data_IF_896200779300
#
_entry.id   IF_896200779300
#
_cell.length_a   1.000
_cell.length_b   1.000
_cell.length_c   1.000
_cell.angle_alpha   90.00
_cell.angle_beta   90.00
_cell.angle_gamma   90.00
#
_symmetry.space_group_name_H-M   'P 1'
#
loop_
_entity.id
_entity.type
_entity.pdbx_description
1 polymer ?
#
# COMPACT_ATOMS: atom_id res chain seq x y z
N UNK A 1 -33.04 -13.44 19.90
CA UNK A 1 -33.19 -13.52 18.76
C UNK A 1 -31.51 -13.21 18.02
N UNK A 2 -31.08 -15.13 17.65
CA UNK A 2 -29.65 -14.80 16.90
C UNK A 2 -29.58 -14.34 15.35
N UNK A 3 -28.54 -13.09 15.68
CA UNK A 3 -28.25 -12.71 14.40
C UNK A 3 -26.53 -13.27 14.05
N UNK A 4 -26.81 -14.26 13.98
CA UNK A 4 -26.08 -15.18 13.65
C UNK A 4 -26.07 -15.13 11.98
N UNK A 5 -25.44 -14.23 10.96
CA UNK A 5 -25.25 -14.45 9.36
C UNK A 5 -24.76 -13.14 9.28
N UNK A 6 -23.80 -12.36 9.62
CA UNK A 6 -23.30 -11.58 8.23
C UNK A 6 -22.08 -12.43 8.10
N UNK A 7 -21.77 -13.06 6.50
CA UNK A 7 -20.95 -13.28 5.97
C UNK A 7 -19.48 -12.83 6.14
N UNK A 8 -18.81 -13.44 6.86
CA UNK A 8 -17.60 -13.14 7.21
C UNK A 8 -15.89 -12.83 6.17
N UNK A 9 -16.76 -12.51 4.80
CA UNK A 9 -15.93 -12.62 3.99
C UNK A 9 -15.64 -11.58 3.17
N UNK A 10 -16.01 -9.93 3.90
CA UNK A 10 -15.78 -8.81 3.02
C UNK A 10 -13.92 -8.49 3.40
N UNK A 11 -13.33 -9.72 2.71
CA UNK A 11 -11.96 -9.01 2.70
C UNK A 11 -11.95 -7.61 1.31
N UNK A 12 -10.83 -7.18 2.41
CA UNK A 12 -10.37 -5.39 1.59
C UNK A 12 -9.63 -5.90 -0.08
N UNK A 13 -10.86 -6.39 -0.49
CA UNK A 13 -10.23 -6.35 -2.03
C UNK A 13 -9.89 -5.39 -2.56
N UNK A 14 -8.68 -4.64 -2.87
CA UNK A 14 -8.49 -3.47 -3.64
C UNK A 14 -9.49 -2.94 -4.39
N UNK A 15 -9.50 -1.53 -4.22
CA UNK A 15 -10.34 -0.65 -5.63
C UNK A 15 -9.93 -1.25 -6.51
N UNK A 16 -10.52 -1.96 -7.24
CA UNK A 16 -11.63 -1.53 -8.90
C UNK A 16 -12.13 -2.48 -9.05
N UNK A 17 -13.32 -2.00 -9.01
CA UNK A 17 -14.70 -2.01 -9.07
C UNK A 17 -15.34 -3.57 -10.21
N UNK A 18 -14.58 -3.08 -11.14
CA UNK A 18 -14.15 -3.90 -12.76
C UNK A 18 -13.77 -5.20 -12.03
N UNK A 19 -12.79 -5.53 -11.63
CA UNK A 19 -12.16 -6.87 -11.15
C UNK A 19 -12.86 -7.33 -10.17
N UNK A 20 -13.89 -6.84 -8.88
CA UNK A 20 -15.01 -7.40 -8.22
C UNK A 20 -16.09 -8.16 -8.90
N UNK A 21 -16.83 -7.68 -10.23
CA UNK A 21 -17.14 -8.06 -11.15
C UNK A 21 -16.90 -8.55 -11.89
N UNK A 22 -15.62 -8.90 -12.50
CA UNK A 22 -14.73 -9.78 -13.50
C UNK A 22 -14.71 -11.61 -12.31
N UNK A 23 -14.52 -11.08 -11.36
CA UNK A 23 -13.96 -12.43 -10.17
C UNK A 23 -15.48 -12.66 -9.67
N UNK A 24 -16.77 -12.11 -9.58
CA UNK A 24 -17.67 -12.48 -8.99
C UNK A 24 -18.70 -12.99 -10.36
N UNK A 25 -18.15 -12.98 -11.71
CA UNK A 25 -18.70 -13.50 -13.08
C UNK A 25 -17.70 -14.87 -13.67
N UNK A 26 -16.53 -14.60 -12.66
CA UNK A 26 -15.57 -15.64 -13.28
C UNK A 26 -16.18 -17.03 -13.70
N UNK A 27 -17.26 -16.87 -12.46
CA UNK A 27 -18.29 -18.57 -12.66
C UNK A 27 -19.23 -18.55 -13.08
N UNK A 28 -19.90 -17.40 -13.74
CA UNK A 28 -21.28 -16.80 -14.09
C UNK A 28 -21.22 -17.38 -15.67
N UNK A 29 -21.73 -18.30 -15.88
CA UNK A 29 -21.90 -18.59 -17.31
C UNK A 29 -22.94 -17.68 -17.96
N UNK A 30 -22.68 -16.58 -18.27
CA UNK A 30 -23.26 -15.35 -18.74
C UNK A 30 -22.68 -15.18 -20.26
N UNK A 31 -24.01 -15.61 -20.89
CA UNK A 31 -23.35 -16.45 -22.45
C UNK A 31 -22.65 -14.75 -23.69
N UNK A 32 -23.21 -13.33 -23.02
CA UNK A 32 -23.70 -12.45 -23.77
C UNK A 32 -23.10 -11.43 -23.29
N UNK A 33 -21.68 -10.91 -24.17
CA UNK A 33 -21.23 -9.85 -24.19
C UNK A 33 -21.74 -8.60 -24.30
N UNK A 34 -23.40 -8.39 -25.25
CA UNK A 34 -24.06 -7.42 -24.63
C UNK A 34 -24.40 -6.74 -23.52
N UNK A 35 -24.73 -8.07 -22.44
CA UNK A 35 -25.73 -7.73 -21.61
C UNK A 35 -24.59 -7.39 -20.21
N UNK A 36 -23.32 -8.35 -20.49
CA UNK A 36 -22.22 -7.48 -19.70
C UNK A 36 -21.56 -6.05 -20.08
N UNK A 37 -21.64 -5.57 -21.04
CA UNK A 37 -21.11 -4.33 -21.59
C UNK A 37 -22.48 -3.27 -20.92
N UNK A 38 -23.84 -3.46 -21.11
CA UNK A 38 -24.65 -2.62 -20.61
C UNK A 38 -24.92 -3.14 -19.32
N UNK A 39 -24.62 -4.19 -18.25
CA UNK A 39 -24.11 -4.28 -17.46
C UNK A 39 -23.42 -3.26 -16.33
N UNK A 40 -22.24 -3.27 -17.21
CA UNK A 40 -20.72 -2.56 -17.12
C UNK A 40 -21.36 -1.04 -16.97
N UNK A 41 -21.99 -0.15 -17.73
CA UNK A 41 -22.66 0.65 -18.28
C UNK A 41 -23.68 1.28 -17.38
N UNK A 42 -24.60 0.72 -16.97
CA UNK A 42 -25.23 0.91 -15.85
C UNK A 42 -24.67 0.39 -14.35
N UNK A 43 -23.75 -0.28 -14.60
CA UNK A 43 -23.22 0.22 -12.73
C UNK A 43 -21.87 1.22 -12.84
N UNK A 44 -21.60 2.06 -13.73
CA UNK A 44 -20.99 3.10 -14.23
C UNK A 44 -21.61 4.11 -13.78
N UNK A 45 -22.98 4.00 -14.25
CA UNK A 45 -24.33 4.80 -13.19
C UNK A 45 -24.92 4.98 -12.42
N UNK A 46 -24.55 3.86 -11.74
CA UNK A 46 -25.05 3.94 -10.54
C UNK A 46 -24.74 4.14 -9.30
N UNK A 47 -25.28 5.22 -8.57
CA UNK A 47 -24.85 5.75 -7.52
C UNK A 47 -25.25 4.94 -6.01
N UNK A 48 -23.53 4.16 -5.22
CA UNK A 48 -24.03 3.18 -4.40
C UNK A 48 -24.14 4.78 -3.15
N UNK A 49 -25.00 3.75 -2.36
CA UNK A 49 -24.90 4.71 -1.18
C UNK A 49 -23.83 4.54 -0.02
N UNK A 50 -23.16 3.81 -0.34
CA UNK A 50 -20.99 3.35 0.17
C UNK A 50 -20.68 3.39 -1.13
N UNK A 51 -19.66 3.98 -0.92
CA UNK A 51 -18.68 3.84 -1.35
C UNK A 51 -16.77 3.61 -0.29
N UNK A 52 -16.23 2.65 -0.72
CA UNK A 52 -14.93 2.19 -0.09
C UNK A 52 -13.50 2.47 -1.13
N UNK A 53 -13.20 3.40 -1.04
CA UNK A 53 -11.98 3.84 -2.35
C UNK A 53 -11.28 4.83 -1.01
N UNK A 54 -9.74 4.64 -2.02
CA UNK A 54 -8.90 5.45 -2.19
C UNK A 54 -9.03 6.98 -1.76
N UNK A 55 -8.35 7.86 -0.75
CA UNK A 55 -8.78 9.64 -0.97
C UNK A 55 -8.08 9.77 -2.56
N UNK A 56 -7.52 9.11 -3.02
CA UNK A 56 -6.77 9.60 -4.24
C UNK A 56 -7.92 9.59 -5.40
N UNK A 57 -9.10 8.45 -5.15
CA UNK A 57 -10.31 8.38 -6.32
C UNK A 57 -11.57 9.88 -5.62
N UNK A 58 -10.88 10.41 -4.92
CA UNK A 58 -11.88 11.43 -4.19
C UNK A 58 -11.21 12.85 -4.85
N UNK A 59 -9.81 12.83 -4.65
CA UNK A 59 -9.11 13.77 -5.45
C UNK A 59 -8.95 14.29 -6.93
N UNK A 60 -9.25 12.65 -7.46
CA UNK A 60 -9.42 13.04 -8.82
C UNK A 60 -10.38 14.30 -9.43
N UNK A 61 -11.65 14.45 -8.54
CA UNK A 61 -12.56 15.36 -9.02
C UNK A 61 -12.35 16.90 -8.87
N UNK A 62 -11.05 16.95 -8.10
CA UNK A 62 -10.81 18.36 -7.71
C UNK A 62 -9.67 18.76 -8.74
N UNK A 63 -9.12 17.86 -9.84
CA UNK A 63 -8.22 17.90 -11.44
C UNK A 63 -8.54 18.37 -12.02
N UNK A 64 -10.11 18.64 -12.05
CA UNK A 64 -11.30 18.07 -13.14
C UNK A 64 -11.31 17.80 -14.36
N UNK A 65 -10.97 16.33 -13.97
CA UNK A 65 -10.63 15.37 -14.45
C UNK A 65 -12.34 14.43 -15.20
N UNK A 66 -12.15 14.05 -16.55
CA UNK A 66 -13.72 13.73 -17.24
C UNK A 66 -14.43 13.14 -16.59
N UNK A 67 -15.63 13.30 -15.80
CA UNK A 67 -16.78 12.85 -15.22
C UNK A 67 -16.63 13.55 -13.65
N UNK A 68 -15.68 14.29 -13.73
CA UNK A 68 -15.37 14.99 -11.94
C UNK A 68 -16.94 15.99 -11.30
N UNK A 69 -17.67 15.91 -12.21
CA UNK A 69 -18.82 16.40 -11.91
C UNK A 69 -19.96 16.02 -11.46
N UNK A 70 -19.91 14.58 -11.78
CA UNK A 70 -20.54 13.15 -11.21
C UNK A 70 -20.36 13.55 -10.21
N UNK A 71 -18.79 13.09 -9.93
CA UNK A 71 -18.41 12.56 -8.53
C UNK A 71 -18.35 13.95 -7.47
N UNK A 72 -18.22 14.91 -7.91
CA UNK A 72 -18.43 16.35 -6.74
C UNK A 72 -19.78 16.17 -6.31
N UNK A 73 -20.54 15.99 -7.28
CA UNK A 73 -22.44 15.98 -6.78
C UNK A 73 -22.33 14.58 -6.23
N UNK A 74 -21.84 13.86 -6.18
CA UNK A 74 -22.15 12.14 -4.84
C UNK A 74 -21.44 13.21 -3.38
N UNK A 75 -20.94 13.50 -3.39
CA UNK A 75 -20.23 14.44 -2.03
C UNK A 75 -21.56 15.46 -1.26
N UNK A 76 -22.71 15.64 -2.06
CA UNK A 76 -23.67 16.47 -1.63
C UNK A 76 -24.42 16.31 -0.11
N UNK A 77 -23.64 16.79 0.78
CA UNK A 77 -24.69 15.86 2.19
C UNK A 77 -23.70 14.66 2.51
N UNK A 78 -22.51 14.32 1.77
CA UNK A 78 -21.88 12.95 2.71
C UNK A 78 -21.48 12.98 3.45
N UNK A 79 -20.86 10.99 4.24
CA UNK A 79 -20.26 11.32 5.31
C UNK A 79 -18.70 10.45 4.50
N UNK A 80 -17.89 11.30 4.83
CA UNK A 80 -16.46 10.75 4.84
C UNK A 80 -15.44 10.18 6.09
N UNK A 81 -15.55 9.04 5.74
CA UNK A 81 -14.47 8.33 6.92
C UNK A 81 -13.14 7.97 6.34
N UNK A 82 -12.37 8.81 6.96
CA UNK A 82 -10.90 8.54 6.76
C UNK A 82 -10.62 7.85 7.68
N UNK A 83 -10.31 6.12 7.40
CA UNK A 83 -9.49 5.51 8.27
C UNK A 83 -8.19 5.63 8.25
N UNK A 84 -7.15 5.80 8.86
CA UNK A 84 -5.46 5.51 9.09
C UNK A 84 -4.83 6.36 8.07
N UNK A 85 -5.03 7.77 8.34
CA UNK A 85 -4.73 8.78 7.83
C UNK A 85 -3.04 8.95 8.35
N UNK A 86 -2.25 8.15 7.47
CA UNK A 86 -1.27 8.21 7.58
C UNK A 86 0.08 9.65 6.71
N UNK A 87 0.22 10.40 7.36
CA UNK A 87 0.48 11.57 6.55
C UNK A 87 2.28 11.30 6.23
N UNK A 88 2.66 10.14 5.91
CA UNK A 88 4.09 10.26 5.55
C UNK A 88 4.53 11.14 4.21
N UNK A 89 3.58 11.62 3.15
CA UNK A 89 3.91 11.96 1.97
C UNK A 89 3.32 13.39 2.10
N UNK A 90 4.22 14.39 2.82
CA UNK A 90 3.88 15.83 3.09
C UNK A 90 2.42 16.61 1.95
N UNK A 91 3.49 16.34 0.43
CA UNK A 91 2.43 16.98 -0.87
C UNK A 91 0.84 15.80 -0.75
N UNK A 92 0.45 14.42 -0.27
CA UNK A 92 -0.67 13.86 -0.12
C UNK A 92 -1.31 14.44 0.79
N UNK A 93 -0.56 14.64 2.20
CA UNK A 93 -1.15 15.01 3.05
C UNK A 93 -1.85 16.73 3.31
N UNK A 94 -1.36 17.68 2.18
CA UNK A 94 -1.55 18.38 1.93
C UNK A 94 -2.85 18.34 0.90
N UNK A 95 -2.89 17.45 -0.45
CA UNK A 95 -4.53 17.15 -1.36
C UNK A 95 -5.31 16.81 -0.60
N UNK A 96 -5.06 16.32 0.72
CA UNK A 96 -6.21 15.33 1.16
C UNK A 96 -6.41 16.63 2.15
N UNK A 97 -5.96 17.60 2.96
CA UNK A 97 -6.92 18.70 3.26
C UNK A 97 -7.35 19.72 2.59
N UNK A 98 -6.80 19.97 1.65
CA UNK A 98 -7.62 20.28 0.07
C UNK A 98 -8.91 19.48 0.16
N UNK A 99 -9.01 18.69 -0.37
CA UNK A 99 -10.26 18.49 -0.21
C UNK A 99 -10.98 17.91 0.86
N UNK A 100 -10.69 17.76 1.81
CA UNK A 100 -11.20 17.95 3.54
C UNK A 100 -11.97 19.25 3.55
N UNK A 101 -11.15 20.37 3.41
CA UNK A 101 -11.63 21.80 3.59
C UNK A 101 -12.66 22.43 2.31
N UNK A 102 -12.30 21.79 1.28
CA UNK A 102 -13.33 21.72 0.17
C UNK A 102 -14.67 21.12 0.15
N UNK A 103 -14.69 19.95 0.55
CA UNK A 103 -15.64 19.34 1.18
C UNK A 103 -16.54 19.40 1.76
N UNK A 104 -16.14 20.23 2.68
CA UNK A 104 -16.72 20.71 4.34
C UNK A 104 -17.31 21.93 3.76
N UNK A 105 -16.55 22.85 3.09
CA UNK A 105 -17.04 24.43 2.89
C UNK A 105 -17.82 24.07 1.97
N UNK A 106 -18.09 23.23 1.14
CA UNK A 106 -18.73 23.60 -0.53
C UNK A 106 -19.74 23.09 -0.54
N UNK A 107 -19.86 21.47 -0.25
CA UNK A 107 -20.79 20.64 -0.36
C UNK A 107 -21.45 20.08 1.21
N UNK A 108 -21.04 20.80 2.35
CA UNK A 108 -21.33 19.99 3.60
C UNK A 108 -21.57 18.90 3.96
N UNK A 109 -19.93 18.48 3.58
CA UNK A 109 -19.37 16.93 4.33
C UNK A 109 -19.02 17.20 5.55
N UNK A 110 -20.00 15.96 6.48
CA UNK A 110 -19.24 15.35 7.32
C UNK A 110 -18.13 14.53 7.45
N UNK A 111 -17.38 15.06 8.48
CA UNK A 111 -15.85 14.24 7.98
C UNK A 111 -15.46 13.38 9.30
N UNK A 112 -15.58 12.12 9.31
CA UNK A 112 -14.84 11.41 10.68
C UNK A 112 -13.64 11.13 10.55
N UNK A 113 -12.30 11.29 10.63
CA UNK A 113 -11.12 11.11 10.87
C UNK A 113 -10.46 9.97 12.00
N UNK A 114 -10.03 9.13 11.95
CA UNK A 114 -9.39 7.95 12.34
C UNK A 114 -8.08 7.39 12.34
N UNK A 115 -7.04 7.44 13.37
CA UNK A 115 -5.36 7.24 13.32
C UNK A 115 -5.17 6.77 14.64
N UNK A 116 -4.79 5.59 14.41
CA UNK A 116 -3.98 4.88 15.83
C UNK A 116 -2.61 6.15 16.43
N UNK A 117 -1.83 6.83 15.28
CA UNK A 117 -1.01 7.68 16.15
C UNK A 117 -0.45 8.36 14.88
N UNK A 118 -1.14 9.88 15.09
CA UNK A 118 -0.35 11.28 14.50
C UNK A 118 0.00 11.86 15.74
N UNK A 119 1.40 12.82 14.97
CA UNK A 119 2.01 13.25 15.12
C UNK A 119 0.82 15.22 15.61
N UNK A 120 1.53 15.67 16.97
CA UNK A 120 0.56 16.59 17.17
C UNK A 120 0.10 18.37 16.00
N UNK A 121 1.48 18.30 15.41
CA UNK A 121 1.57 19.16 14.63
C UNK A 121 0.47 19.17 13.60
N UNK A 122 0.79 17.65 12.88
CA UNK A 122 -0.12 17.42 11.90
C UNK A 122 -1.58 17.02 12.38
N UNK A 123 -1.58 16.98 13.06
CA UNK A 123 -3.48 16.81 13.87
C UNK A 123 -3.81 18.12 13.81
N UNK A 124 -2.98 19.45 14.26
CA UNK A 124 -3.57 20.66 14.08
C UNK A 124 -3.75 21.53 12.62
N UNK A 125 -3.13 20.52 11.99
CA UNK A 125 -3.67 20.90 10.23
C UNK A 125 -4.98 20.30 9.98
N UNK A 126 -5.32 19.37 10.40
CA UNK A 126 -6.66 18.31 10.00
C UNK A 126 -7.56 19.31 11.18
N UNK A 127 -7.27 19.68 12.01
CA UNK A 127 -8.37 19.97 12.79
C UNK A 127 -8.90 22.06 12.18
N UNK A 128 -7.41 22.20 11.21
CA UNK A 128 -8.05 23.31 10.83
C UNK A 128 -8.69 23.48 9.72
N UNK A 129 -8.52 22.08 8.80
CA UNK A 129 -9.16 21.83 7.87
C UNK A 129 -10.88 21.41 7.86
N UNK A 130 -10.94 20.56 9.34
CA UNK A 130 -12.20 20.39 9.54
C UNK A 130 -13.39 21.77 9.83
N UNK A 131 -12.43 22.45 10.86
CA UNK A 131 -13.03 24.04 11.14
C UNK A 131 -14.05 23.34 12.38
N UNK A 132 -14.60 23.70 12.53
CA UNK A 132 -15.67 23.03 13.68
C UNK A 132 -15.80 21.54 13.86
N UNK A 133 -14.63 20.51 15.04
CA UNK A 133 -14.78 19.65 14.99
C UNK A 133 -14.93 19.05 16.74
N UNK A 134 -15.31 17.66 17.09
CA UNK A 134 -15.14 17.04 18.35
C UNK A 134 -14.17 15.96 18.29
N UNK A 135 -13.63 16.12 19.44
CA UNK A 135 -12.35 15.30 19.55
C UNK A 135 -12.86 13.97 20.21
N UNK A 136 -12.76 12.14 19.80
CA UNK A 136 -13.12 11.85 20.20
C UNK A 136 -11.76 10.58 20.75
N UNK A 137 -11.36 10.60 22.06
CA UNK A 137 -10.43 10.02 22.53
C UNK A 137 -11.06 8.61 23.39
N UNK A 138 -9.96 7.40 23.08
CA UNK A 138 -10.32 6.35 23.79
C UNK A 138 -10.00 6.20 25.14
N UNK A 139 -10.57 5.93 26.64
CA UNK A 139 -10.26 6.00 27.47
C UNK A 139 -8.87 5.60 28.54
N UNK A 140 -8.29 6.63 29.12
CA UNK A 140 -6.76 6.14 29.56
C UNK A 140 -6.64 4.99 30.27
N UNK A 141 -7.74 4.41 30.99
CA UNK A 141 -7.91 3.06 31.26
C UNK A 141 -8.01 2.00 30.54
N UNK A 142 -8.46 2.21 29.31
CA UNK A 142 -8.64 1.09 28.11
C UNK A 142 -7.26 0.89 27.73
N UNK A 143 -6.11 2.04 27.62
CA UNK A 143 -4.90 1.56 27.14
C UNK A 143 -4.42 0.88 27.98
N UNK A 144 -3.95 1.57 29.35
CA UNK A 144 -3.68 0.77 30.82
C UNK A 144 -4.10 -0.84 30.80
N UNK A 145 -5.02 -1.10 30.34
CA UNK A 145 -5.40 -2.81 30.34
C UNK A 145 -5.09 -3.65 29.74
N UNK A 146 -3.70 -3.60 28.55
CA UNK A 146 -3.48 -4.16 27.94
C UNK A 146 -2.24 -3.66 27.64
N UNK A 147 -0.92 -4.33 27.75
CA UNK A 147 0.47 -4.20 26.91
C UNK A 147 0.61 -5.58 26.55
N UNK A 148 0.89 -5.26 25.27
CA UNK A 148 1.39 -6.52 24.06
C UNK A 148 2.49 -7.07 24.31
N UNK A 149 3.73 -5.56 23.69
CA UNK A 149 5.10 -5.52 23.00
C UNK A 149 5.72 -5.75 23.95
N UNK A 150 7.02 -6.20 24.49
CA UNK A 150 8.23 -5.92 24.30
C UNK A 150 9.20 -5.35 23.72
N UNK A 151 9.99 -4.62 23.61
CA UNK A 151 10.97 -3.58 23.17
C UNK A 151 12.26 -4.35 22.82
N UNK A 152 12.92 -4.80 22.07
CA UNK A 152 14.14 -5.04 22.34
C UNK A 152 14.99 -4.41 21.25
N UNK A 153 15.59 -3.51 21.17
CA UNK A 153 17.21 -2.89 20.28
C UNK A 153 18.06 -3.89 20.26
N UNK A 154 18.45 -3.99 19.22
CA UNK A 154 20.10 -5.37 19.06
C UNK A 154 20.40 -4.68 18.22
N UNK A 155 22.13 -4.61 18.72
CA UNK A 155 23.28 -4.18 17.49
C UNK A 155 23.24 -5.07 16.48
N UNK A 156 23.67 -4.54 15.11
CA UNK A 156 24.06 -5.22 14.02
C UNK A 156 22.83 -4.94 12.86
N UNK A 157 22.97 -6.01 11.97
CA UNK A 157 21.87 -5.70 10.97
C UNK A 157 21.25 -6.90 11.28
N UNK A 158 19.81 -6.67 10.40
CA UNK A 158 19.05 -7.82 10.42
C UNK A 158 19.46 -9.34 9.33
N UNK A 159 19.97 -8.73 8.50
CA UNK A 159 20.95 -10.28 7.60
C UNK A 159 21.54 -10.73 8.22
N UNK A 160 22.75 -10.02 8.86
CA UNK A 160 24.17 -10.69 9.92
C UNK A 160 23.25 -11.31 11.18
N UNK A 161 21.91 -11.61 11.35
CA UNK A 161 21.42 -12.04 12.50
C UNK A 161 20.28 -13.44 12.09
N UNK A 162 20.54 -14.08 10.78
CA UNK A 162 19.91 -14.85 10.29
C UNK A 162 19.59 -16.37 11.15
N UNK A 163 20.95 -16.74 12.01
CA UNK A 163 20.75 -17.65 12.99
C UNK A 163 20.07 -17.33 13.91
N UNK A 164 20.15 -16.49 14.75
CA UNK A 164 19.20 -16.18 15.91
C UNK A 164 17.80 -15.97 15.65
N UNK A 165 17.11 -15.78 14.22
CA UNK A 165 15.89 -15.90 13.57
C UNK A 165 15.64 -16.91 13.48
N UNK A 166 16.23 -18.07 12.82
CA UNK A 166 16.34 -19.39 12.85
C UNK A 166 16.12 -19.86 14.03
N UNK A 167 17.28 -20.23 15.35
CA UNK A 167 16.62 -20.54 16.22
C UNK A 167 15.49 -20.31 16.61
N UNK A 168 14.75 -19.03 16.49
CA UNK A 168 13.52 -18.90 17.23
C UNK A 168 12.56 -19.44 16.34
N UNK A 169 12.37 -19.62 15.15
CA UNK A 169 12.03 -20.89 14.20
C UNK A 169 12.00 -21.69 14.54
N UNK A 170 13.19 -22.46 15.08
CA UNK A 170 13.36 -23.85 14.97
C UNK A 170 12.25 -24.08 16.86
N UNK A 171 12.37 -23.45 17.40
CA UNK A 171 11.77 -23.00 18.71
C UNK A 171 9.80 -23.65 18.58
N UNK A 172 9.52 -23.02 17.51
CA UNK A 172 7.80 -23.43 16.89
C UNK A 172 7.03 -22.11 16.63
N UNK A 173 7.71 -21.06 17.19
CA UNK A 173 6.99 -19.79 17.07
C UNK A 173 6.46 -19.39 15.55
N UNK A 174 5.58 -18.70 15.56
CA UNK A 174 5.98 -17.79 14.42
C UNK A 174 6.26 -16.63 13.99
N UNK A 175 6.91 -16.70 13.66
CA UNK A 175 8.17 -15.53 13.26
C UNK A 175 7.51 -14.61 11.98
N UNK A 176 7.45 -13.19 12.07
CA UNK A 176 7.43 -12.00 11.43
C UNK A 176 8.62 -11.54 11.38
N UNK A 177 9.22 -11.41 9.91
CA UNK A 177 10.52 -10.73 9.61
C UNK A 177 10.04 -9.68 8.52
N UNK A 178 10.39 -8.38 8.97
CA UNK A 178 10.28 -7.02 8.31
C UNK A 178 11.65 -6.08 7.33
N UNK A 179 11.48 -6.31 6.18
CA UNK A 179 12.47 -5.57 5.51
C UNK A 179 12.13 -4.34 4.79
N UNK A 180 13.26 -2.79 5.14
CA UNK A 180 12.73 -2.03 4.15
C UNK A 180 12.74 -2.38 2.72
N UNK A 181 13.62 -2.96 1.98
CA UNK A 181 14.01 -3.39 0.60
C UNK A 181 13.20 -4.76 0.38
N UNK A 182 12.56 -4.83 -1.37
CA UNK A 182 12.32 -6.19 -1.81
C UNK A 182 13.37 -6.88 -2.04
N UNK A 183 15.00 -6.54 -2.68
CA UNK A 183 15.82 -6.94 -1.79
C UNK A 183 16.36 -7.84 -0.65
N UNK A 184 16.20 -7.08 -0.01
CA UNK A 184 16.25 -7.99 1.18
C UNK A 184 15.35 -8.43 2.13
N UNK A 185 14.02 -8.74 1.65
CA UNK A 185 13.35 -9.37 2.07
C UNK A 185 12.80 -11.06 1.47
N UNK A 186 13.85 -10.65 -0.22
CA UNK A 186 13.80 -11.73 -0.87
C UNK A 186 15.37 -12.68 -0.05
N UNK A 187 16.29 -12.08 0.06
CA UNK A 187 17.51 -12.76 0.69
C UNK A 187 17.45 -13.46 1.97
N UNK A 188 16.43 -12.39 2.73
CA UNK A 188 15.88 -13.06 3.97
C UNK A 188 14.54 -14.10 4.38
N UNK A 189 14.19 -14.47 2.52
CA UNK A 189 13.55 -15.93 2.62
C UNK A 189 14.07 -16.61 2.28
N UNK A 190 15.11 -16.28 1.32
CA UNK A 190 15.68 -17.63 1.11
C UNK A 190 17.27 -18.15 2.21
N UNK A 191 17.73 -17.38 3.39
CA UNK A 191 18.39 -17.63 4.22
C UNK A 191 17.79 -18.20 5.46
N UNK A 192 16.37 -17.86 5.22
CA UNK A 192 15.50 -18.75 6.54
C UNK A 192 14.78 -20.09 5.88
N UNK A 193 15.24 -21.11 6.50
CA UNK A 193 14.84 -22.69 6.29
C UNK A 193 13.55 -22.97 7.07
N UNK A 194 12.38 -22.87 6.39
CA UNK A 194 11.04 -23.68 7.01
C UNK A 194 10.07 -24.32 5.50
N UNK A 195 9.18 -25.16 5.54
CA UNK A 195 8.13 -25.34 5.04
C UNK A 195 7.77 -24.71 4.75
N UNK A 196 7.00 -23.92 5.76
CA UNK A 196 5.85 -22.84 5.75
C UNK A 196 6.12 -21.68 6.12
N UNK A 197 6.68 -21.15 5.37
CA UNK A 197 7.14 -19.91 4.75
C UNK A 197 6.35 -19.13 3.76
N UNK A 198 5.96 -17.62 3.83
CA UNK A 198 5.52 -16.91 3.01
C UNK A 198 6.28 -15.90 2.88
N UNK A 199 6.46 -14.89 1.07
CA UNK A 199 7.20 -13.40 0.96
C UNK A 199 6.10 -12.66 0.44
N UNK A 200 6.30 -11.65 1.36
CA UNK A 200 5.03 -10.96 0.54
C UNK A 200 5.71 -9.35 0.09
N UNK A 201 5.66 -8.88 -0.96
CA UNK A 201 5.93 -7.62 -0.85
C UNK A 201 5.79 -6.94 -2.04
N UNK A 202 6.02 -5.88 -2.73
CA UNK A 202 5.19 -5.01 -4.12
C UNK A 202 6.01 -5.50 -5.05
N UNK A 203 6.88 -6.12 -5.61
CA UNK A 203 7.16 -7.01 -6.27
C UNK A 203 6.68 -7.86 -7.21
N UNK A 204 5.57 -8.32 -6.53
CA UNK A 204 5.01 -9.49 -7.03
C UNK A 204 3.63 -8.70 -7.73
N UNK A 205 3.29 -9.18 -9.21
CA UNK A 205 1.97 -9.16 -9.87
C UNK A 205 0.84 -9.19 -8.95
N UNK A 206 -0.02 -8.68 -9.58
CA UNK A 206 -1.53 -9.12 -8.73
C UNK A 206 -1.99 -10.65 -8.45
N UNK A 207 -1.78 -11.31 -9.39
CA UNK A 207 -1.96 -12.66 -9.35
C UNK A 207 -1.43 -13.15 -8.15
N UNK A 208 -0.16 -13.29 -8.17
CA UNK A 208 0.61 -14.06 -7.23
C UNK A 208 0.88 -13.84 -5.69
N UNK A 209 0.84 -12.08 -6.13
CA UNK A 209 0.66 -11.57 -4.47
C UNK A 209 -0.64 -12.40 -3.88
N UNK A 210 -1.79 -11.68 -4.38
CA UNK A 210 -3.28 -12.77 -4.33
C UNK A 210 -3.17 -14.52 -3.64
N UNK A 211 -2.07 -15.06 -3.99
CA UNK A 211 -2.26 -16.52 -3.73
C UNK A 211 -1.69 -16.37 -2.44
N UNK A 212 -0.29 -15.41 -2.69
CA UNK A 212 0.43 -15.14 -1.20
C UNK A 212 -0.17 -14.66 -0.03
N UNK A 213 -1.18 -14.00 0.07
CA UNK A 213 -2.19 -13.66 0.51
C UNK A 213 -2.77 -14.54 1.22
N UNK A 214 -3.52 -15.14 0.44
CA UNK A 214 -4.18 -16.63 0.64
C UNK A 214 -3.20 -17.25 1.62
N UNK A 215 -2.38 -17.76 1.21
CA UNK A 215 -1.15 -18.75 1.81
C UNK A 215 -1.09 -18.18 3.47
N UNK A 216 -1.20 -17.03 3.50
CA UNK A 216 -1.12 -16.47 5.00
C UNK A 216 -1.85 -16.51 6.07
N UNK A 217 -3.21 -17.04 5.37
CA UNK A 217 -4.65 -17.82 6.12
C UNK A 217 -4.38 -19.22 6.28
N UNK A 218 -3.20 -20.02 6.37
CA UNK A 218 -3.13 -21.73 6.48
C UNK A 218 -2.34 -20.99 7.62
N UNK A 219 -3.21 -22.02 8.84
CA UNK A 219 -2.74 -22.49 10.27
C UNK A 219 -1.40 -22.44 10.29
N UNK A 220 -0.81 -23.55 9.26
CA UNK A 220 0.69 -24.09 9.25
C UNK A 220 1.48 -22.92 9.07
N UNK A 221 1.96 -21.30 8.63
CA UNK A 221 2.43 -20.14 8.29
C UNK A 221 3.35 -20.28 9.89
N UNK A 222 4.35 -20.76 9.61
CA UNK A 222 5.60 -20.39 10.71
C UNK A 222 6.56 -19.02 10.85
N UNK A 223 6.51 -18.86 9.44
CA UNK A 223 7.76 -17.37 9.06
C UNK A 223 6.69 -17.12 7.79
N UNK A 224 6.92 -15.34 8.03
CA UNK A 224 6.47 -14.30 7.23
C UNK A 224 7.08 -13.32 6.73
N UNK A 225 8.31 -13.34 5.79
CA UNK A 225 8.65 -12.46 5.40
C UNK A 225 8.58 -11.54 4.29
N UNK A 226 8.79 -10.18 4.66
CA UNK A 226 8.27 -8.69 3.51
C UNK A 226 8.55 -7.91 4.34
N UNK A 227 7.97 -6.70 3.55
CA UNK A 227 8.35 -5.23 3.29
C UNK A 227 7.17 -4.75 4.03
N UNK A 228 6.88 -3.47 4.06
CA UNK A 228 6.24 -2.11 4.30
C UNK A 228 4.68 -2.73 4.11
N UNK A 229 4.44 -3.80 2.72
CA UNK A 229 3.35 -4.08 2.57
C UNK A 229 2.55 -5.08 3.55
N UNK A 230 3.32 -5.40 4.34
CA UNK A 230 2.57 -6.14 5.81
C UNK A 230 2.15 -5.21 6.49
N UNK A 231 2.12 -3.64 6.43
CA UNK A 231 1.65 -2.96 7.63
C UNK A 231 0.32 -2.45 6.85
N UNK A 232 0.19 -2.97 6.00
CA UNK A 232 -1.49 -2.91 5.26
C UNK A 232 -2.33 -3.81 5.08
N UNK A 233 -3.72 -3.67 5.68
CA UNK A 233 -4.55 -4.80 5.60
C UNK A 233 -4.47 -6.51 5.72
N UNK A 234 -3.24 -6.58 6.39
CA UNK A 234 -3.24 -8.05 6.95
C UNK A 234 -4.07 -8.41 7.80
N UNK A 235 -5.07 -9.34 8.37
CA UNK A 235 -5.62 -9.61 9.75
C UNK A 235 -4.60 -10.82 10.25
N UNK A 236 -3.12 -10.65 10.71
CA UNK A 236 -2.44 -11.79 11.04
C UNK A 236 -1.76 -11.83 12.17
N UNK A 237 -1.36 -12.76 13.22
CA UNK A 237 -1.00 -12.60 14.10
C UNK A 237 -0.13 -13.61 14.68
N UNK A 238 1.39 -12.80 15.01
CA UNK A 238 2.72 -13.43 15.03
C UNK A 238 3.41 -13.41 16.50
N UNK A 239 4.01 -14.08 16.94
CA UNK A 239 4.33 -14.44 18.09
C UNK A 239 5.63 -13.50 18.17
N UNK A 240 6.39 -13.30 17.71
CA UNK A 240 7.65 -12.04 17.60
C UNK A 240 7.98 -11.53 16.42
N UNK A 241 8.44 -10.22 16.23
CA UNK A 241 9.01 -9.97 15.23
C UNK A 241 10.23 -9.24 15.22
N UNK A 242 10.89 -9.49 13.33
CA UNK A 242 12.18 -9.51 13.68
C UNK A 242 12.41 -8.13 12.79
N UNK A 243 12.47 -7.39 12.76
CA UNK A 243 12.65 -5.64 11.56
C UNK A 243 13.60 -4.80 12.07
N UNK A 244 14.01 -4.68 10.05
CA UNK A 244 14.77 -3.36 10.30
C UNK A 244 14.55 -1.86 10.86
N UNK A 245 15.20 -0.65 11.30
CA UNK A 245 14.86 0.11 11.75
C UNK A 245 13.96 0.47 10.93
N UNK A 246 12.64 1.32 10.92
CA UNK A 246 12.11 1.80 10.37
C UNK A 246 11.29 3.09 11.47
N UNK A 247 10.51 4.26 10.79
CA UNK A 247 10.29 5.32 11.48
C UNK A 247 9.37 4.85 12.44
N UNK A 248 8.72 5.08 13.65
CA UNK A 248 8.26 5.10 14.70
C UNK A 248 6.81 4.50 14.53
N UNK A 249 6.18 5.23 13.86
CA UNK A 249 4.46 4.98 13.22
C UNK A 249 4.45 3.46 12.57
N UNK A 250 5.39 3.35 11.56
CA UNK A 250 5.71 2.36 10.79
C UNK A 250 5.93 1.39 11.66
N UNK A 251 6.73 0.97 12.84
CA UNK A 251 7.17 0.50 13.76
C UNK A 251 5.76 -0.22 14.38
N UNK A 252 5.57 0.41 14.59
CA UNK A 252 4.21 0.28 15.71
C UNK A 252 2.98 -0.29 14.75
N UNK A 253 2.46 0.13 13.87
CA UNK A 253 1.59 -0.74 12.99
C UNK A 253 2.70 -1.88 12.34
N UNK A 254 3.69 -2.44 11.97
CA UNK A 254 4.40 -3.79 12.27
C UNK A 254 4.33 -4.32 13.77
N UNK A 255 4.06 -3.69 14.87
CA UNK A 255 4.24 -4.54 16.00
C UNK A 255 2.54 -4.95 16.12
N UNK A 256 1.61 -4.25 15.59
CA UNK A 256 0.52 -4.26 15.53
C UNK A 256 0.31 -5.96 15.43
N UNK A 257 0.87 -6.13 14.29
CA UNK A 257 0.91 -7.47 13.96
C UNK A 257 1.20 -8.97 14.82
N UNK A 258 1.85 -8.72 15.70
CA UNK A 258 2.29 -9.22 16.96
C UNK A 258 1.42 -9.29 18.16
N UNK A 259 0.93 -10.56 18.55
CA UNK A 259 0.45 -10.64 19.16
C UNK A 259 -1.38 -9.57 19.39
N UNK A 260 -1.77 -9.68 18.00
CA UNK A 260 -2.88 -8.52 17.75
C UNK A 260 -4.20 -9.19 18.08
N UNK A 261 -4.28 -10.34 18.90
CA UNK A 261 -5.31 -11.12 19.69
C UNK A 261 -5.04 -10.88 21.21
N UNK A 262 -4.15 -10.45 21.52
CA UNK A 262 -3.72 -10.08 22.90
C UNK A 262 -3.98 -11.59 23.66
N UNK A 263 -3.88 -12.99 23.23
CA UNK A 263 -3.73 -14.35 23.80
C UNK A 263 -2.35 -14.64 24.08
N UNK A 264 -1.50 -14.05 23.71
CA UNK A 264 0.16 -15.05 23.95
C UNK A 264 0.65 -13.61 25.08
N UNK A 265 0.59 -13.47 26.12
CA UNK A 265 0.63 -12.19 27.15
C UNK A 265 1.68 -11.40 26.44
N UNK A 266 2.88 -10.93 26.89
CA UNK A 266 4.06 -9.88 26.44
C UNK A 266 4.55 -10.94 25.68
N UNK A 267 4.57 -10.37 24.28
CA UNK A 267 5.07 -10.76 22.79
C UNK A 267 6.38 -9.70 22.91
N UNK A 268 7.81 -10.56 22.24
CA UNK A 268 8.99 -9.81 21.80
C UNK A 268 9.06 -9.09 20.54
N UNK A 269 9.25 -7.32 20.62
CA UNK A 269 9.27 -6.84 19.23
C UNK A 269 11.07 -6.65 18.71
N UNK A 270 11.69 -7.13 17.97
CA UNK A 270 12.72 -7.04 17.82
C UNK A 270 13.44 -5.92 16.46
N UNK A 271 14.08 -5.18 16.97
CA UNK A 271 14.55 -3.66 15.82
C UNK A 271 15.82 -3.51 16.28
N UNK A 272 16.42 -3.98 14.93
CA UNK A 272 18.09 -3.94 14.55
C UNK A 272 18.58 -2.33 14.40
N UNK A 273 19.71 -2.14 14.59
CA UNK A 273 19.94 -0.63 14.88
C UNK A 273 20.46 -0.61 13.37
N UNK A 274 21.30 -1.26 12.96
CA UNK A 274 22.31 -1.38 11.46
C UNK A 274 21.45 -1.04 10.32
N UNK A 275 21.57 0.35 9.37
CA UNK A 275 20.93 0.33 8.32
C UNK A 275 21.52 -0.35 6.97
N UNK A 276 21.28 -0.83 6.35
CA UNK A 276 21.66 -1.04 4.75
C UNK A 276 21.87 0.21 3.78
N UNK A 277 22.94 -0.14 2.95
CA UNK A 277 22.69 1.76 2.12
C UNK A 277 21.98 2.00 1.61
N UNK A 278 20.81 1.02 0.79
CA UNK A 278 19.75 0.99 0.22
C UNK A 278 18.88 1.59 1.02
N UNK A 279 18.68 1.38 2.62
CA UNK A 279 17.44 1.89 3.46
C UNK A 279 17.39 3.32 3.54
N UNK A 280 18.91 4.03 3.10
CA UNK A 280 18.92 5.54 3.20
C UNK A 280 17.87 6.15 2.20
N UNK A 281 17.38 5.50 0.96
CA UNK A 281 16.68 6.01 0.29
C UNK A 281 15.20 5.83 0.23
N UNK A 282 14.53 5.00 1.75
CA UNK A 282 13.41 4.51 1.45
C UNK A 282 12.92 4.68 3.13
N UNK A 283 13.52 5.71 3.87
CA UNK A 283 13.23 6.39 4.96
C UNK A 283 14.67 7.80 4.81
N UNK A 284 14.02 8.76 4.24
CA UNK A 284 15.07 9.73 3.80
C UNK A 284 15.85 11.08 5.02
N UNK A 285 14.96 10.72 5.91
CA UNK A 285 14.88 11.60 7.14
C UNK A 285 15.80 10.60 8.37
N UNK A 286 17.02 10.65 8.47
CA UNK A 286 17.81 10.12 9.22
C UNK A 286 17.72 10.49 10.64
N UNK A 287 17.41 11.86 10.99
CA UNK A 287 16.74 12.15 12.21
C UNK A 287 15.40 11.26 13.01
N UNK A 288 14.42 11.31 12.16
CA UNK A 288 13.26 10.84 12.28
C UNK A 288 13.99 8.69 12.84
N UNK A 289 14.46 8.50 11.98
CA UNK A 289 15.13 7.53 12.38
C UNK A 289 15.85 7.27 13.99
N UNK A 290 16.96 8.23 14.11
CA UNK A 290 17.67 8.12 15.28
C UNK A 290 16.73 8.52 16.39
N UNK A 291 16.40 9.33 16.20
CA UNK A 291 15.01 9.31 17.17
C UNK A 291 14.22 8.61 17.82
N UNK A 292 13.68 7.71 16.57
CA UNK A 292 13.03 6.45 16.56
C UNK A 292 13.84 5.40 17.68
N UNK A 293 15.03 5.16 17.11
CA UNK A 293 15.71 4.14 17.71
C UNK A 293 16.68 4.56 19.41
N UNK A 294 16.34 6.19 19.62
CA UNK A 294 16.89 6.82 20.93
C UNK A 294 15.86 6.72 21.77
N UNK A 295 14.76 6.67 21.19
CA UNK A 295 13.16 6.43 22.49
C UNK A 295 13.03 4.85 22.39
N UNK A 296 13.55 4.05 21.24
CA UNK A 296 13.18 2.47 21.41
C UNK A 296 14.30 2.21 22.74
N UNK A 297 15.31 3.03 22.87
CA UNK A 297 16.75 2.19 23.38
C UNK A 297 16.01 2.56 25.17
N UNK A 298 15.96 4.22 25.03
CA UNK A 298 15.26 4.08 26.45
C UNK A 298 14.42 3.33 27.21
N UNK A 299 13.20 3.31 26.10
CA UNK A 299 11.87 2.19 26.89
C UNK A 299 12.69 0.89 27.08
N UNK A 300 13.80 0.27 25.87
CA UNK A 300 13.68 -1.10 26.50
C UNK A 300 14.44 -1.51 27.69
N UNK A 301 15.01 -0.11 28.15
CA UNK A 301 15.82 0.16 29.55
C UNK A 301 14.71 0.45 30.66
N UNK A 302 13.76 0.89 30.54
CA UNK A 302 12.66 1.17 31.46
C UNK A 302 11.61 0.11 31.30
N UNK A 303 10.51 -0.51 32.93
CA UNK A 303 9.75 -1.33 32.92
C UNK A 303 9.76 -2.49 31.93
N UNK A 304 11.57 -3.18 32.25
CA UNK A 304 11.95 -3.82 31.43
C UNK A 304 11.88 -4.53 30.02
N UNK A 305 11.48 -3.72 28.86
CA UNK A 305 11.31 -3.08 28.02
C UNK A 305 9.69 -3.67 27.73
N UNK A 306 8.97 -3.28 28.51
CA UNK A 306 7.41 -3.61 28.26
C UNK A 306 6.56 -2.27 27.32
N UNK A 307 6.43 -2.12 26.57
CA UNK A 307 5.81 -0.74 26.15
C UNK A 307 4.40 -0.86 26.26
N UNK A 308 3.96 0.58 27.14
CA UNK A 308 2.69 0.93 27.55
C UNK A 308 2.24 1.52 26.34
N UNK A 309 0.83 1.05 25.90
CA UNK A 309 -0.11 1.39 24.82
C UNK A 309 -0.20 3.45 25.02
N UNK A 310 -0.75 3.21 25.82
CA UNK A 310 -0.85 5.04 26.61
C UNK A 310 0.74 6.14 25.96
N UNK A 311 1.57 5.33 26.26
CA UNK A 311 2.89 6.42 25.86
C UNK A 311 3.01 6.57 24.30
N UNK A 312 2.59 5.62 23.59
CA UNK A 312 3.00 6.02 22.27
C UNK A 312 2.47 7.26 21.29
N UNK A 313 1.60 8.27 21.76
CA UNK A 313 1.68 8.99 21.58
C UNK A 313 2.91 10.25 21.63
N UNK A 314 2.69 10.04 23.16
CA UNK A 314 4.39 10.57 23.97
C UNK A 314 5.75 10.22 23.10
N UNK A 315 5.60 9.40 22.41
CA UNK A 315 6.71 8.78 21.56
C UNK A 315 7.05 9.23 19.89
N UNK A 316 5.96 9.39 19.52
CA UNK A 316 5.30 9.96 18.41
C UNK A 316 5.88 11.16 18.27
N UNK A 317 5.16 12.40 19.53
CA UNK A 317 5.65 13.78 19.58
C UNK A 317 6.73 14.25 19.15
N UNK A 318 7.78 12.77 19.86
CA UNK A 318 9.27 12.80 20.03
C UNK A 318 9.87 13.08 19.07
N UNK A 319 9.70 11.92 17.92
CA UNK A 319 10.25 11.17 16.80
C UNK A 319 9.68 12.31 15.82
N UNK A 320 8.46 13.06 16.18
CA UNK A 320 7.77 14.24 15.03
C UNK A 320 6.72 15.30 15.82
N UNK A 321 8.38 15.97 15.98
CA UNK A 321 8.02 17.60 16.87
C UNK A 321 7.45 18.30 16.33
N UNK A 322 8.46 18.43 15.04
CA UNK A 322 7.65 19.62 14.11
C UNK A 322 7.75 19.01 12.07
N UNK A 323 7.32 19.65 11.22
CA UNK A 323 8.02 19.64 9.97
C UNK A 323 9.28 19.42 9.75
N UNK A 324 9.75 18.82 9.16
CA UNK A 324 11.43 19.21 8.56
C UNK A 324 10.74 20.59 7.42
N UNK A 325 11.52 21.10 7.23
CA UNK A 325 11.87 22.75 6.41
C UNK A 325 10.94 22.26 4.96
N UNK A 326 11.79 21.46 4.38
CA UNK A 326 11.42 21.20 2.76
C UNK A 326 9.95 20.39 3.18
N UNK A 327 9.63 19.46 3.94
CA UNK A 327 8.58 18.92 4.22
C UNK A 327 7.45 19.73 4.19
N UNK A 328 7.67 21.23 4.88
CA UNK A 328 6.86 22.03 4.95
C UNK A 328 6.63 22.71 3.90
N UNK A 329 8.04 23.27 3.01
CA UNK A 329 7.74 24.22 2.08
C UNK A 329 7.15 22.82 1.11
N UNK A 330 7.09 21.72 0.82
CA UNK A 330 7.01 20.68 -0.01
C UNK A 330 4.80 21.00 0.28
N UNK A 331 4.33 20.50 1.12
CA UNK A 331 3.52 20.99 1.95
C UNK A 331 2.27 22.15 1.83
N UNK A 332 3.26 23.03 1.60
CA UNK A 332 2.75 24.51 1.59
C UNK A 332 2.39 24.47 0.11
N UNK A 333 3.46 24.57 -0.68
CA UNK A 333 3.22 24.80 -2.15
C UNK A 333 2.20 23.66 -2.85
N UNK A 334 2.19 22.56 -2.45
CA UNK A 334 1.23 21.75 -2.78
C UNK A 334 -0.50 21.96 -2.35
N UNK A 335 -0.77 22.79 -1.16
CA UNK A 335 -1.90 22.88 -0.74
C UNK A 335 -2.27 24.71 -1.32
N UNK A 336 -1.19 25.88 -1.86
CA UNK A 336 -1.35 26.87 -2.69
C UNK A 336 -1.84 26.47 -3.95
N UNK A 337 -0.86 25.58 -4.17
CA UNK A 337 -1.09 25.39 -6.36
C UNK A 337 -2.33 24.28 -6.54
N UNK A 338 -3.04 23.56 -5.46
CA UNK A 338 -3.72 23.11 -5.41
C UNK A 338 -5.26 24.02 -5.47
N UNK A 339 -5.56 24.52 -4.44
CA UNK A 339 -6.02 25.73 -3.76
C UNK A 339 -6.72 26.92 -5.14
N UNK A 340 -5.01 27.38 -5.77
CA UNK A 340 -5.19 27.94 -6.86
C UNK A 340 -6.28 27.43 -8.26
N UNK A 341 -6.04 25.93 -8.18
CA UNK A 341 -6.27 24.97 -9.25
C UNK A 341 -7.79 24.36 -9.30
N UNK A 342 -8.21 24.43 -8.06
CA UNK A 342 -9.80 24.57 -7.66
C UNK A 342 -10.62 25.53 -8.08
N UNK A 343 -9.87 27.13 -7.51
CA UNK A 343 -10.54 28.60 -8.15
C UNK A 343 -10.57 28.60 -9.04
N UNK A 344 -9.73 28.77 -10.04
CA UNK A 344 -9.35 29.55 -11.31
C UNK A 344 -9.60 27.94 -12.43
N UNK A 345 -9.39 26.81 -12.41
CA UNK A 345 -9.28 26.03 -12.99
C UNK A 345 -10.70 24.76 -13.34
N UNK A 346 -11.42 24.78 -11.95
CA UNK A 346 -12.39 23.73 -11.63
C UNK A 346 -13.99 24.58 -12.63
N UNK A 347 -13.95 24.72 -13.41
CA UNK A 347 -14.90 25.06 -14.77
C UNK A 347 -15.91 23.98 -15.33
N UNK A 348 -17.68 23.75 -14.80
CA UNK A 348 -18.36 22.81 -15.13
C UNK A 348 -17.89 22.53 -16.64
N UNK A 349 -17.85 21.04 -17.04
CA UNK A 349 -17.95 21.04 -18.41
C UNK A 349 -16.76 21.03 -19.14
N UNK A 350 -15.49 21.78 -18.33
CA UNK A 350 -14.25 21.83 -18.77
C UNK A 350 -12.71 20.91 -18.41
N UNK A 351 -12.77 19.49 -18.89
CA UNK A 351 -12.21 18.57 -18.64
C UNK A 351 -10.48 18.75 -19.49
N UNK A 352 -9.54 18.46 -18.26
CA UNK A 352 -8.31 18.88 -18.52
C UNK A 352 -7.65 17.61 -18.93
N UNK A 353 -6.90 16.95 -20.29
CA UNK A 353 -7.06 15.86 -20.64
C UNK A 353 -5.30 15.57 -20.10
N UNK A 354 -4.33 16.69 -20.19
CA UNK A 354 -3.10 17.02 -19.59
C UNK A 354 -3.29 16.54 -18.11
N UNK A 355 -3.70 16.99 -17.46
CA UNK A 355 -4.18 16.60 -15.40
C UNK A 355 -4.58 15.01 -15.34
N UNK A 356 -4.73 14.00 -16.64
CA UNK A 356 -5.16 12.70 -16.00
C UNK A 356 -4.32 12.17 -15.81
N UNK A 357 -3.14 11.71 -16.98
CA UNK A 357 -2.02 11.15 -16.99
C UNK A 357 -0.85 11.81 -16.32
N UNK A 358 -0.96 12.99 -15.61
CA UNK A 358 0.18 14.16 -14.57
C UNK A 358 -0.47 13.59 -13.20
N UNK A 359 -2.06 13.51 -13.40
CA UNK A 359 -2.55 12.97 -11.83
C UNK A 359 -2.19 11.51 -11.40
N UNK A 360 -2.17 10.61 -12.48
CA UNK A 360 -1.68 8.95 -12.05
C UNK A 360 -0.52 9.05 -12.19
N UNK A 361 0.35 9.50 -12.62
CA UNK A 361 1.82 9.60 -12.68
C UNK A 361 2.03 9.87 -11.03
N UNK A 362 1.40 10.62 -10.13
CA UNK A 362 2.04 11.35 -8.75
C UNK A 362 1.45 10.21 -7.50
N UNK A 363 0.77 8.97 -8.45
CA UNK A 363 0.42 8.25 -7.19
C UNK A 363 0.91 6.69 -7.80
N UNK A 364 0.68 6.31 -9.19
CA UNK A 364 1.48 4.93 -9.46
C UNK A 364 2.19 5.10 -9.98
N UNK A 365 3.12 3.92 -9.67
CA UNK A 365 4.30 3.33 -10.29
C UNK A 365 3.77 2.97 -11.74
N UNK A 366 4.86 2.74 -12.69
CA UNK A 366 4.56 2.30 -13.53
C UNK A 366 4.71 0.69 -13.94
N UNK A 367 3.79 0.66 -14.30
CA UNK A 367 3.45 -1.10 -14.73
C UNK A 367 4.08 -1.47 -15.59
N UNK A 368 5.05 -2.59 -15.35
CA UNK A 368 5.70 -3.39 -16.85
C UNK A 368 5.38 -4.49 -16.81
N UNK A 369 5.35 -5.61 -17.79
CA UNK A 369 5.18 -6.49 -17.66
C UNK A 369 6.60 -7.97 -17.74
N UNK A 370 6.90 -8.55 -17.09
CA UNK A 370 8.18 -9.29 -16.78
C UNK A 370 7.83 -10.39 -18.19
N UNK A 371 9.10 -10.26 -18.91
CA UNK A 371 8.98 -10.93 -20.07
C UNK A 371 8.64 -12.51 -20.11
N UNK A 372 8.65 -13.17 -18.77
CA UNK A 372 8.07 -14.80 -18.94
C UNK A 372 6.92 -14.79 -18.98
N UNK A 373 5.78 -13.64 -18.69
CA UNK A 373 4.40 -13.76 -18.94
C UNK A 373 4.17 -12.34 -20.71
N UNK A 374 4.39 -13.00 -21.24
CA UNK A 374 4.31 -12.11 -22.34
C UNK A 374 3.28 -12.95 -23.31
N UNK A 375 3.79 -14.32 -23.54
CA UNK A 375 2.85 -15.20 -24.25
C UNK A 375 1.49 -15.49 -23.66
N UNK A 376 1.37 -15.44 -21.99
CA UNK A 376 0.29 -15.85 -21.28
C UNK A 376 -0.21 -14.25 -21.66
N UNK A 377 0.09 -13.13 -21.72
CA UNK A 377 -0.32 -11.78 -21.55
C UNK A 377 -1.54 -11.71 -22.85
N UNK A 378 -0.39 -12.07 -24.27
CA UNK A 378 -0.73 -11.79 -25.34
C UNK A 378 -2.25 -12.78 -25.45
N UNK A 379 -2.65 -14.17 -24.77
CA UNK A 379 -3.30 -14.87 -25.12
C UNK A 379 -4.76 -14.43 -24.22
N UNK A 380 -4.95 -13.95 -23.25
CA UNK A 380 -5.43 -13.04 -22.32
C UNK A 380 -6.28 -11.93 -23.06
N UNK A 381 -5.12 -11.33 -23.60
CA UNK A 381 -6.02 -10.28 -24.94
C UNK A 381 -6.67 -10.59 -25.64
N UNK A 382 -6.06 -11.42 -26.59
CA UNK A 382 -7.40 -12.14 -27.35
C UNK A 382 -8.54 -12.78 -26.68
N UNK A 383 -8.26 -13.18 -25.85
CA UNK A 383 -9.57 -13.92 -24.94
C UNK A 383 -10.89 -12.44 -24.43
N UNK A 384 -10.41 -11.33 -24.58
CA UNK A 384 -11.08 -10.66 -23.93
C UNK A 384 -10.34 -10.40 -22.46
N UNK A 385 -9.78 -11.27 -21.94
CA UNK A 385 -9.54 -10.72 -20.49
C UNK A 385 -8.66 -9.98 -20.12
N UNK A 386 -9.15 -9.29 -20.20
CA UNK A 386 -8.09 -7.60 -20.17
C UNK A 386 -7.81 -7.37 -18.66
N UNK A 387 -8.20 -7.96 -17.49
CA UNK A 387 -8.12 -7.35 -16.44
C UNK A 387 -7.16 -8.60 -15.72
N UNK A 388 -7.25 -9.51 -15.88
CA UNK A 388 -6.37 -10.79 -16.26
C UNK A 388 -5.04 -10.83 -16.74
N UNK A 389 -5.08 -10.26 -18.08
CA UNK A 389 -3.48 -9.27 -18.44
C UNK A 389 -3.16 -8.31 -17.74
N UNK A 390 -3.76 -7.59 -17.09
CA UNK A 390 -3.48 -6.41 -16.18
C UNK A 390 -3.11 -6.59 -14.91
N UNK A 391 -3.38 -7.90 -14.21
CA UNK A 391 -2.93 -8.82 -13.21
C UNK A 391 -2.04 -9.21 -12.92
N UNK A 392 -1.01 -9.78 -14.61
CA UNK A 392 0.15 -9.87 -14.28
C UNK A 392 1.22 -9.10 -14.29
N UNK A 393 0.70 -7.53 -14.39
CA UNK A 393 1.92 -6.36 -14.58
C UNK A 393 2.40 -6.33 -13.03
N UNK A 394 3.48 -6.08 -13.15
CA UNK A 394 4.32 -5.80 -11.96
C UNK A 394 4.48 -3.86 -11.55
N UNK A 395 4.52 -3.58 -10.77
CA UNK A 395 4.54 -2.32 -10.47
C UNK A 395 6.10 -1.53 -9.92
N UNK A 396 6.44 -0.92 -10.83
CA UNK A 396 7.98 -0.27 -10.51
C UNK A 396 8.14 1.33 -10.41
N UNK A 397 8.99 1.53 -9.06
CA UNK A 397 9.11 3.41 -9.41
C UNK A 397 9.42 3.63 -10.33
N UNK A 398 9.20 4.93 -10.75
CA UNK A 398 9.69 5.63 -11.87
C UNK A 398 11.13 5.69 -11.97
N UNK A 399 12.40 6.03 -10.84
CA UNK A 399 13.11 6.05 -10.81
C UNK A 399 13.86 4.60 -11.20
N UNK A 400 13.66 3.73 -10.90
CA UNK A 400 13.80 2.31 -11.59
C UNK A 400 13.75 2.08 -12.73
N UNK A 401 12.50 2.37 -13.28
CA UNK A 401 12.25 2.30 -14.39
C UNK A 401 13.01 3.24 -15.59
N UNK A 402 13.46 4.46 -15.07
CA UNK A 402 14.30 5.33 -15.48
C UNK A 402 15.68 4.75 -15.99
N UNK A 403 16.51 4.13 -14.26
CA UNK A 403 17.35 3.26 -14.28
C UNK A 403 17.64 2.20 -15.67
N UNK A 404 16.89 1.24 -15.55
CA UNK A 404 16.15 0.21 -16.56
C UNK A 404 16.19 0.56 -18.30
N UNK A 405 15.69 1.38 -17.83
CA UNK A 405 15.54 2.53 -19.28
C UNK A 405 16.51 2.04 -20.19
N UNK A 406 17.66 3.01 -19.49
CA UNK A 406 18.98 3.32 -19.58
C UNK A 406 19.53 2.14 -19.92
N UNK A 407 19.83 0.96 -19.14
CA UNK A 407 20.55 0.35 -19.23
C UNK A 407 19.71 -0.95 -20.05
N UNK A 408 18.93 -0.64 -21.03
CA UNK A 408 18.25 -1.69 -21.88
C UNK A 408 17.54 -3.17 -21.29
N UNK A 409 17.09 -2.82 -20.28
CA UNK A 409 16.42 -3.30 -18.89
C UNK A 409 14.16 -3.39 -19.25
N UNK A 410 14.08 -2.38 -19.91
CA UNK A 410 13.07 -2.30 -20.40
C UNK A 410 13.15 -2.20 -21.62
N UNK A 411 11.71 -2.15 -22.12
CA UNK A 411 11.61 -1.44 -23.42
C UNK A 411 9.83 -1.79 -24.02
N UNK A 412 9.44 -1.06 -24.71
CA UNK A 412 8.27 -1.02 -25.36
C UNK A 412 7.62 -1.59 -26.28
N UNK A 413 6.86 -2.63 -26.40
CA UNK A 413 6.08 -3.24 -27.01
C UNK A 413 4.46 -2.94 -27.54
N UNK A 414 4.52 -3.13 -28.96
CA UNK A 414 2.92 -2.81 -28.66
C UNK A 414 2.28 -4.33 -29.20
N UNK A 415 1.70 -4.72 -28.81
CA UNK A 415 0.85 -6.10 -28.52
C UNK A 415 -0.15 -5.87 -30.07
N UNK A 416 -0.58 -6.48 -30.75
CA UNK A 416 -1.30 -6.28 -31.68
C UNK A 416 -2.24 -7.84 -31.40
N UNK A 417 -3.83 -7.51 -31.02
CA UNK A 417 -4.08 -8.77 -30.98
C UNK A 417 -5.64 -8.86 -31.85
N UNK A 418 -6.68 -9.69 -31.77
CA UNK A 418 -7.88 -9.69 -32.56
C UNK A 418 -8.79 -9.95 -31.45
N UNK A 419 -9.86 -9.36 -31.19
CA UNK A 419 -10.68 -9.54 -30.37
C UNK A 419 -11.43 -10.26 -30.57
N UNK A 420 -11.49 -12.03 -29.66
CA UNK A 420 -12.62 -12.86 -29.80
C UNK A 420 -13.63 -12.21 -30.24
N UNK A 421 -14.27 -12.96 -31.25
CA UNK A 421 -16.08 -12.68 -31.54
C UNK A 421 -15.45 -11.33 -32.27
N UNK A 422 -14.87 -10.70 -33.14
CA UNK A 422 -14.70 -9.41 -33.80
C UNK A 422 -13.20 -9.53 -34.39
N UNK A 423 -13.80 -8.97 -35.98
CA UNK A 423 -12.83 -8.27 -37.04
C UNK A 423 -11.89 -7.09 -36.29
N UNK A 424 -11.84 -6.49 -35.41
CA UNK A 424 -11.58 -5.40 -34.59
C UNK A 424 -10.04 -5.93 -34.43
N UNK A 425 -8.87 -5.61 -34.89
CA UNK A 425 -7.70 -5.52 -34.01
C UNK A 425 -7.36 -3.99 -33.60
N UNK A 426 -6.78 -4.53 -32.42
CA UNK A 426 -6.39 -3.52 -31.05
C UNK A 426 -4.60 -3.67 -30.88
N UNK A 427 -4.50 -2.83 -30.95
CA UNK A 427 -3.05 -2.32 -30.85
C UNK A 427 -2.96 -1.66 -29.00
N UNK A 428 -1.87 -2.70 -28.10
CA UNK A 428 -1.99 -2.10 -26.82
C UNK A 428 -0.41 -2.41 -26.25
N UNK A 429 0.06 -0.22 -26.11
CA UNK A 429 1.38 -0.72 -25.92
C UNK A 429 1.63 -1.16 -24.50
N UNK A 430 2.39 -2.02 -24.60
CA UNK A 430 2.96 -2.96 -23.59
C UNK A 430 4.64 -2.48 -22.90
N UNK A 431 4.87 -1.51 -21.67
CA UNK A 431 6.39 -2.15 -21.32
C UNK A 431 6.85 -3.53 -20.58
N UNK A 432 7.71 -4.15 -21.31
CA UNK A 432 8.42 -5.43 -20.68
C UNK A 432 9.57 -5.01 -20.14
N UNK A 433 9.78 -5.94 -19.13
CA UNK A 433 11.46 -6.11 -18.40
C UNK A 433 11.72 -7.36 -18.80
N UNK A 434 12.89 -7.34 -18.81
CA UNK A 434 13.59 -8.47 -19.45
C UNK A 434 14.27 -8.91 -17.64
N UNK A 435 14.07 -8.59 -16.79
CA UNK A 435 14.71 -9.32 -15.32
C UNK A 435 13.61 -10.19 -14.91
N UNK A 436 14.31 -11.20 -14.54
CA UNK A 436 13.94 -12.36 -13.82
C UNK A 436 12.79 -11.88 -13.09
N UNK A 437 11.84 -13.13 -12.96
CA UNK A 437 10.26 -12.83 -12.03
C UNK A 437 10.00 -14.41 -12.00
N UNK A 438 10.14 -14.81 -10.66
CA UNK A 438 9.60 -16.21 -10.01
C UNK A 438 7.97 -15.76 -9.58
N UNK A 439 7.54 -16.74 -9.35
CA UNK A 439 5.67 -16.66 -8.36
C UNK A 439 6.50 -16.91 -7.03
N UNK A 440 8.01 -17.32 -6.71
CA UNK A 440 8.26 -17.55 -5.62
C UNK A 440 8.82 -16.13 -4.90
N UNK A 441 9.48 -15.64 -5.92
CA UNK A 441 10.68 -14.36 -5.39
C UNK A 441 9.77 -12.75 -5.72
N UNK A 442 9.21 -12.82 -6.98
CA UNK A 442 8.27 -12.03 -7.77
C UNK A 442 9.92 -11.81 -8.49
N UNK A 443 9.80 -10.13 -8.79
CA UNK A 443 10.65 -9.33 -9.53
C UNK A 443 11.94 -9.05 -9.20
N UNK A 444 12.73 -9.71 -9.61
CA UNK A 444 14.49 -9.90 -9.16
C UNK A 444 15.01 -8.89 -10.33
N UNK A 445 15.43 -7.70 -10.05
CA UNK A 445 15.78 -6.27 -10.71
C UNK A 445 17.25 -6.30 -10.99
N UNK A 446 18.23 -7.50 -10.50
CA UNK A 446 19.55 -7.41 -10.48
C UNK A 446 20.09 -8.79 -11.67
N UNK A 447 18.95 -9.66 -11.61
CA UNK A 447 18.95 -10.80 -12.66
C UNK A 447 18.07 -10.77 -13.73
N UNK A 448 19.25 -11.10 -14.99
CA UNK A 448 18.43 -10.96 -16.41
C UNK A 448 17.63 -12.44 -16.00
N UNK A 449 16.23 -11.85 -16.86
CA UNK A 449 15.79 -13.42 -17.38
C UNK A 449 16.84 -14.52 -18.33
N UNK A 450 16.67 -15.49 -18.16
CA UNK A 450 17.56 -16.50 -19.49
C UNK A 450 16.87 -16.81 -20.30
N UNK A 451 15.43 -16.24 -20.42
CA UNK A 451 14.66 -16.13 -21.60
C UNK A 451 14.77 -15.08 -22.30
N UNK A 452 15.48 -13.95 -22.20
CA UNK A 452 15.74 -12.90 -22.76
C UNK A 452 16.51 -13.49 -24.60
N UNK A 453 15.61 -14.15 -25.46
CA UNK A 453 15.30 -13.75 -26.65
C UNK A 453 16.45 -12.66 -26.82
N UNK A 454 17.96 -12.28 -27.54
CA UNK A 454 18.37 -11.20 -27.43
C UNK A 454 17.05 -10.26 -28.63
N UNK A 455 17.36 -9.55 -28.04
CA UNK A 455 16.13 -8.25 -28.80
C UNK A 455 17.01 -7.68 -29.94
N UNK A 456 16.27 -8.30 -31.16
CA UNK A 456 16.62 -8.26 -32.24
C UNK A 456 16.37 -9.66 -33.50
N UNK A 457 15.30 -10.45 -33.09
CA UNK A 457 14.99 -11.37 -33.80
C UNK A 457 13.95 -11.26 -34.21
N UNK A 458 12.91 -10.32 -34.29
CA UNK A 458 11.37 -10.07 -34.87
C UNK A 458 11.62 -8.73 -35.83
N UNK A 459 12.56 -9.35 -36.90
CA UNK A 459 12.06 -8.80 -38.58
C UNK A 459 10.99 -9.80 -39.38
#
# INVERSE_FOLDING_TARGET
>A
PNNHDIPGKLRLNQCKHAEIIEHKFENDDIPDEGKKKELLENFKNLVTPIKITTPFQLLKNLFALKGFEKGLFEWLGGYFIFDEIHAYNPKVFAQILVLIEFAVKYFNVSVFVMTATLPDFLRKEIEKALGNYETISADDMLYKSFNRHRINVKQGRLDENTASIQETLNSGKKVLVVCNTVKQSQLMYESLSTNKKVLLHSAFNAHDRNQKEEQLFDPGINLLVGTQAIEVSLDIDFDIIFTEPAPLDALIQRFGRVNRKRQKGICNCVVFEDRNKTDKYIYSNEQVINRTLEILKIKQQENQGILQESELQKMIDYVYPQWDIKDKEDFDTTSTLLKYTIENELKPFISNKKSEEDFYSQFDGIKVLPSCFLSDYQKLLENNMFTKAESLKVQISEKRFFALANNQGVEKEVTIFELKNSTRIKEQPVWIVSKKYTNVLGLQVELDDDLSIPFGQFL
#
